data_IF_015575085005
#
_entry.id   IF_015575085005
#
_cell.length_a   1.000
_cell.length_b   1.000
_cell.length_c   1.000
_cell.angle_alpha   90.00
_cell.angle_beta   90.00
_cell.angle_gamma   90.00
#
_symmetry.space_group_name_H-M   'P 1'
#
loop_
_entity.id
_entity.type
_entity.pdbx_description
1 polymer ?
#
# COMPACT_ATOMS: atom_id res chain seq x y z
N UNK A 1 -17.26 11.24 29.81
CA UNK A 1 -18.51 12.28 29.45
C UNK A 1 -19.72 12.04 28.73
N UNK A 2 -20.92 12.42 28.92
CA UNK A 2 -21.93 11.67 27.94
C UNK A 2 -22.95 12.78 27.81
N UNK A 3 -22.30 14.04 27.59
CA UNK A 3 -23.07 15.40 27.07
C UNK A 3 -23.78 15.60 25.80
N UNK A 4 -23.30 14.66 24.86
CA UNK A 4 -23.67 15.21 23.82
C UNK A 4 -25.27 14.27 23.66
N UNK A 5 -25.87 13.01 24.17
CA UNK A 5 -26.43 12.42 24.43
C UNK A 5 -27.73 13.53 24.56
N UNK A 6 -27.44 14.61 25.68
CA UNK A 6 -28.27 15.75 26.29
C UNK A 6 -28.89 16.34 25.50
N UNK A 7 -27.84 16.89 24.27
CA UNK A 7 -28.29 17.47 23.65
C UNK A 7 -29.10 17.32 22.23
N UNK A 8 -29.84 15.87 22.35
CA UNK A 8 -30.65 15.43 21.09
C UNK A 8 -31.78 15.73 21.60
N UNK A 9 -32.84 16.48 20.85
CA UNK A 9 -34.12 17.10 20.93
C UNK A 9 -34.17 18.58 21.16
N UNK A 10 -33.13 18.88 21.30
CA UNK A 10 -33.03 20.96 21.32
C UNK A 10 -33.05 21.37 20.24
N UNK A 11 -33.27 22.65 20.47
CA UNK A 11 -33.54 23.10 19.22
C UNK A 11 -32.76 24.68 18.91
N UNK A 12 -32.57 25.52 17.85
CA UNK A 12 -31.75 26.93 17.95
C UNK A 12 -32.18 27.49 18.92
N UNK A 13 -31.71 28.49 19.44
CA UNK A 13 -31.95 29.18 20.92
C UNK A 13 -32.09 28.86 22.14
N UNK A 14 -32.11 27.19 21.80
CA UNK A 14 -32.51 26.55 23.56
C UNK A 14 -31.94 26.27 24.30
N UNK A 15 -32.07 27.14 25.68
CA UNK A 15 -31.21 27.12 26.63
C UNK A 15 -31.30 25.80 27.11
N UNK A 16 -30.61 25.52 27.76
CA UNK A 16 -30.95 24.43 29.15
C UNK A 16 -29.58 24.04 29.93
N UNK A 17 -30.09 23.65 31.26
CA UNK A 17 -28.91 23.31 32.24
C UNK A 17 -28.60 21.40 31.49
N UNK A 18 -27.73 21.04 31.76
CA UNK A 18 -26.81 19.15 32.00
C UNK A 18 -26.40 19.29 32.88
N UNK A 19 -26.84 18.55 33.34
CA UNK A 19 -25.91 17.87 34.63
C UNK A 19 -24.68 17.02 34.33
N UNK A 20 -24.33 16.64 34.46
CA UNK A 20 -22.30 15.97 33.90
C UNK A 20 -21.91 15.62 35.12
N UNK A 21 -21.46 14.20 35.35
CA UNK A 21 -21.06 13.81 36.79
C UNK A 21 -19.60 13.11 36.08
N UNK A 22 -18.49 14.05 36.11
CA UNK A 22 -16.77 13.45 35.98
C UNK A 22 -16.37 12.39 36.69
N UNK A 23 -15.95 11.36 35.61
CA UNK A 23 -15.17 10.48 36.12
C UNK A 23 -14.17 10.55 37.37
N UNK A 24 -13.95 9.96 38.36
CA UNK A 24 -12.85 9.79 39.23
C UNK A 24 -11.58 10.14 38.60
N UNK A 25 -11.06 9.38 37.55
CA UNK A 25 -9.78 9.43 37.14
C UNK A 25 -9.85 10.41 36.31
N UNK A 26 -10.63 11.35 36.17
CA UNK A 26 -10.29 12.68 34.83
C UNK A 26 -9.29 13.03 35.22
N UNK A 27 -8.71 13.93 33.98
CA UNK A 27 -7.35 14.14 34.00
C UNK A 27 -7.28 15.72 35.19
N UNK A 28 -8.12 16.41 35.36
CA UNK A 28 -8.16 17.61 35.96
C UNK A 28 -8.99 17.14 37.11
N UNK A 29 -8.12 17.27 38.50
CA UNK A 29 -7.94 16.59 40.28
C UNK A 29 -9.42 17.62 40.01
N UNK A 30 -9.74 18.98 39.56
CA UNK A 30 -10.42 19.45 40.53
C UNK A 30 -11.80 19.50 39.89
N UNK A 31 -12.11 18.23 39.07
CA UNK A 31 -13.08 18.51 38.62
C UNK A 31 -13.93 16.59 38.62
N UNK A 32 -12.50 15.75 39.10
CA UNK A 32 -12.68 14.57 39.34
C UNK A 32 -13.77 14.22 40.15
N UNK A 33 -14.57 13.09 39.54
CA UNK A 33 -15.67 12.76 40.87
C UNK A 33 -16.89 13.69 40.84
N UNK A 34 -16.88 14.79 40.40
CA UNK A 34 -17.61 15.97 40.75
C UNK A 34 -19.18 15.98 39.64
N UNK A 35 -20.08 16.33 40.44
CA UNK A 35 -20.89 16.84 39.67
C UNK A 35 -20.82 18.47 39.18
N UNK A 36 -21.63 18.72 38.07
CA UNK A 36 -21.15 19.82 37.36
C UNK A 36 -22.61 19.99 36.59
N UNK A 37 -23.34 21.41 36.82
CA UNK A 37 -24.28 21.78 35.84
C UNK A 37 -24.00 22.43 35.36
N UNK A 38 -23.94 22.35 33.71
CA UNK A 38 -23.64 23.20 32.50
C UNK A 38 -24.97 24.01 31.90
N UNK A 39 -24.97 25.41 32.02
CA UNK A 39 -26.42 25.99 30.97
C UNK A 39 -25.59 26.32 29.63
N UNK A 40 -26.41 25.55 28.62
CA UNK A 40 -25.98 25.56 27.50
C UNK A 40 -26.93 25.66 26.81
N UNK A 41 -26.36 26.73 25.72
CA UNK A 41 -27.75 27.46 24.67
C UNK A 41 -26.78 26.68 23.12
N UNK A 42 -27.79 26.20 22.22
CA UNK A 42 -27.86 25.41 21.05
C UNK A 42 -27.99 26.96 20.03
N UNK A 43 -26.49 27.13 19.76
CA UNK A 43 -26.62 28.34 18.53
C UNK A 43 -26.97 28.16 17.10
N UNK A 44 -26.42 26.50 17.09
CA UNK A 44 -26.62 26.11 15.37
C UNK A 44 -27.22 24.98 15.06
N UNK A 45 -27.42 24.25 14.56
CA UNK A 45 -27.74 22.36 14.02
C UNK A 45 -27.51 22.41 12.93
N UNK A 46 -26.14 21.69 12.36
CA UNK A 46 -26.24 21.55 11.30
C UNK A 46 -26.29 20.19 10.72
N UNK A 47 -27.04 20.32 9.52
CA UNK A 47 -27.23 19.33 8.78
C UNK A 47 -26.32 18.50 7.83
N UNK A 48 -25.59 18.00 7.52
CA UNK A 48 -24.74 16.80 6.42
C UNK A 48 -25.81 16.74 5.21
N UNK A 49 -25.89 17.37 4.40
CA UNK A 49 -26.37 17.20 3.04
C UNK A 49 -25.82 16.60 2.35
N UNK A 50 -25.68 15.10 1.72
CA UNK A 50 -24.90 14.30 0.97
C UNK A 50 -25.83 15.39 -0.81
N UNK A 51 -25.27 16.00 -1.55
CA UNK A 51 -25.65 16.41 -3.10
C UNK A 51 -25.78 15.46 -3.28
N UNK A 52 -26.62 15.99 -4.59
CA UNK A 52 -27.04 15.21 -6.22
C UNK A 52 -26.13 15.01 -6.32
N UNK A 53 -25.61 14.31 -7.16
CA UNK A 53 -24.50 14.09 -8.34
C UNK A 53 -25.06 14.28 -9.55
N UNK A 54 -24.45 15.58 -10.32
CA UNK A 54 -24.69 15.82 -11.71
C UNK A 54 -23.40 15.98 -12.32
N UNK A 55 -23.42 16.31 -13.85
CA UNK A 55 -23.25 16.30 -14.92
C UNK A 55 -22.26 17.38 -14.42
N UNK A 56 -22.48 18.57 -14.50
CA UNK A 56 -21.82 20.19 -13.84
C UNK A 56 -20.60 19.68 -12.37
N UNK A 57 -21.61 19.16 -11.80
CA UNK A 57 -20.61 18.42 -10.65
C UNK A 57 -19.12 17.89 -11.03
N UNK A 58 -19.78 17.11 -11.34
CA UNK A 58 -18.81 15.96 -12.22
C UNK A 58 -17.13 16.22 -13.15
N UNK A 59 -18.33 17.23 -14.00
CA UNK A 59 -17.21 18.20 -15.04
C UNK A 59 -16.05 19.22 -13.84
N UNK A 60 -16.65 19.60 -12.85
CA UNK A 60 -15.66 20.81 -12.12
C UNK A 60 -15.36 20.01 -11.21
N UNK A 61 -15.04 18.79 -10.56
CA UNK A 61 -14.79 18.02 -9.59
C UNK A 61 -13.94 16.79 -9.88
N UNK A 62 -14.07 16.27 -11.13
CA UNK A 62 -13.24 15.16 -11.29
C UNK A 62 -12.03 15.10 -11.33
N UNK A 63 -10.52 16.29 -11.65
CA UNK A 63 -9.82 16.18 -11.25
C UNK A 63 -9.21 16.53 -9.92
N UNK A 64 -10.39 16.82 -9.16
CA UNK A 64 -9.56 17.11 -7.75
C UNK A 64 -9.78 15.25 -6.84
N UNK A 65 -11.05 14.46 -7.46
CA UNK A 65 -10.93 12.97 -7.42
C UNK A 65 -9.94 12.27 -7.41
N UNK A 66 -8.48 12.74 -8.53
CA UNK A 66 -7.54 12.25 -9.15
C UNK A 66 -7.89 11.35 -10.31
N UNK A 67 -8.59 11.93 -10.99
CA UNK A 67 -9.47 11.52 -12.41
C UNK A 67 -8.00 12.01 -13.25
N UNK A 68 -7.69 11.55 -13.56
CA UNK A 68 -6.83 12.61 -14.99
C UNK A 68 -7.65 12.43 -16.44
N UNK A 69 -8.47 11.76 -16.51
CA UNK A 69 -8.95 11.58 -18.30
C UNK A 69 -10.19 12.66 -18.23
N UNK A 70 -9.92 13.87 -18.51
CA UNK A 70 -10.07 15.24 -19.39
C UNK A 70 -11.53 14.95 -19.60
N UNK A 71 -12.18 13.76 -20.62
CA UNK A 71 -12.88 13.02 -20.85
C UNK A 71 -13.91 12.38 -20.01
N UNK A 72 -13.83 13.01 -18.82
CA UNK A 72 -14.94 12.31 -17.85
C UNK A 72 -15.75 13.52 -17.17
N UNK A 73 -16.59 13.81 -17.95
CA UNK A 73 -17.28 15.11 -17.54
C UNK A 73 -18.83 14.69 -16.86
N UNK A 74 -19.36 13.41 -17.23
CA UNK A 74 -20.48 13.47 -16.68
C UNK A 74 -20.60 12.07 -15.85
N UNK A 75 -21.89 11.99 -14.93
CA UNK A 75 -21.97 10.76 -14.04
C UNK A 75 -21.95 9.58 -14.49
N UNK A 76 -22.71 9.49 -15.96
CA UNK A 76 -22.36 8.10 -16.31
C UNK A 76 -20.93 7.77 -17.30
N UNK A 77 -20.29 8.59 -17.35
CA UNK A 77 -18.55 8.47 -17.85
C UNK A 77 -17.98 8.57 -16.73
N UNK A 78 -18.08 8.86 -15.43
CA UNK A 78 -17.59 8.88 -14.07
C UNK A 78 -18.30 7.43 -13.35
N UNK A 79 -19.46 7.06 -13.35
CA UNK A 79 -19.27 5.79 -12.95
C UNK A 79 -18.77 4.34 -13.99
N UNK A 80 -18.56 4.36 -15.25
CA UNK A 80 -17.77 3.77 -15.97
C UNK A 80 -16.20 3.82 -15.48
N UNK A 81 -15.73 4.92 -15.56
CA UNK A 81 -14.49 4.73 -15.35
C UNK A 81 -13.74 4.61 -13.99
N UNK A 82 -14.82 4.73 -12.87
CA UNK A 82 -14.47 3.87 -11.04
C UNK A 82 -15.50 2.58 -11.47
N UNK A 83 -16.27 2.15 -12.25
CA UNK A 83 -16.53 0.70 -12.83
C UNK A 83 -15.01 0.07 -13.33
N UNK A 84 -14.65 0.57 -14.46
CA UNK A 84 -13.23 0.09 -14.68
C UNK A 84 -11.86 -0.05 -14.03
N UNK A 85 -11.85 1.01 -13.23
CA UNK A 85 -10.92 1.32 -12.04
C UNK A 85 -10.93 -0.14 -11.19
N UNK A 86 -12.43 -0.44 -10.46
CA UNK A 86 -12.40 -1.41 -9.60
C UNK A 86 -12.10 -2.58 -10.13
N UNK A 87 -12.98 -3.12 -11.44
CA UNK A 87 -12.90 -4.20 -12.30
C UNK A 87 -11.06 -4.81 -12.28
N UNK A 88 -9.89 -3.49 -12.54
CA UNK A 88 -8.44 -3.78 -13.23
C UNK A 88 -8.26 -4.32 -11.93
N UNK A 89 -8.67 -3.07 -10.38
CA UNK A 89 -8.06 -3.85 -9.15
C UNK A 89 -8.77 -5.29 -8.70
N UNK A 90 -9.50 -5.15 -8.55
CA UNK A 90 -10.46 -6.94 -8.36
C UNK A 90 -8.88 -7.74 -8.75
N UNK A 91 -9.01 -7.52 -10.35
CA UNK A 91 -8.72 -8.70 -11.43
C UNK A 91 -6.90 -8.21 -11.44
N UNK A 92 -6.17 -7.31 -10.50
CA UNK A 92 -4.82 -7.95 -9.94
C UNK A 92 -4.64 -8.22 -8.90
N UNK A 93 -5.11 -7.95 -7.76
CA UNK A 93 -5.88 -8.48 -6.63
C UNK A 93 -6.08 -10.23 -6.49
N UNK A 94 -6.53 -10.82 -7.80
CA UNK A 94 -6.95 -11.40 -7.89
C UNK A 94 -5.76 -12.78 -8.37
N UNK A 95 -5.13 -12.44 -9.20
CA UNK A 95 -4.13 -12.45 -10.05
C UNK A 95 -2.97 -12.95 -9.14
N UNK A 96 -2.71 -11.68 -8.04
CA UNK A 96 -1.35 -11.57 -7.14
C UNK A 96 -1.83 -12.56 -6.34
N UNK A 97 -3.16 -13.16 -5.90
CA UNK A 97 -3.67 -14.06 -4.79
C UNK A 97 -3.53 -15.40 -5.04
N UNK A 98 -4.05 -15.75 -6.22
CA UNK A 98 -3.48 -16.99 -7.32
C UNK A 98 -2.33 -17.46 -7.14
N UNK A 99 -1.61 -16.58 -7.64
CA UNK A 99 0.16 -16.77 -8.15
C UNK A 99 0.36 -16.85 -6.38
N UNK A 100 0.40 -15.80 -5.18
CA UNK A 100 0.68 -16.55 -4.35
C UNK A 100 0.57 -17.58 -3.35
N UNK A 101 -0.54 -18.23 -4.21
CA UNK A 101 -1.37 -19.77 -3.63
C UNK A 101 -0.51 -20.69 -4.20
N UNK A 102 -0.08 -20.23 -5.50
CA UNK A 102 0.82 -21.56 -6.27
C UNK A 102 1.77 -21.52 -5.75
N UNK A 103 2.61 -20.02 -5.92
CA UNK A 103 4.20 -19.89 -5.57
C UNK A 103 4.25 -20.55 -4.69
N UNK A 104 3.57 -20.24 -2.93
CA UNK A 104 3.39 -20.78 -1.72
C UNK A 104 3.51 -22.60 -1.70
N UNK A 105 2.56 -23.22 -2.78
CA UNK A 105 2.35 -24.93 -2.69
C UNK A 105 3.78 -25.07 -3.85
N UNK A 106 4.59 -24.46 -4.57
CA UNK A 106 5.66 -24.62 -4.85
C UNK A 106 6.50 -24.24 -3.88
N UNK A 107 6.82 -23.85 -3.35
CA UNK A 107 8.02 -23.44 -2.61
C UNK A 107 8.00 -24.05 -1.34
N UNK A 108 6.65 -24.34 -0.75
CA UNK A 108 6.85 -25.68 0.21
C UNK A 108 7.24 -27.09 -0.02
N UNK A 109 7.04 -26.80 -0.95
CA UNK A 109 8.15 -28.41 -1.63
C UNK A 109 9.13 -28.89 -2.24
N UNK A 110 10.12 -27.43 -1.43
CA UNK A 110 11.79 -27.13 -2.41
C UNK A 110 12.18 -27.26 -0.90
N UNK A 111 13.19 -28.03 -1.11
CA UNK A 111 14.70 -28.03 -0.25
C UNK A 111 15.75 -27.29 -0.93
N UNK A 112 16.00 -26.08 -0.60
CA UNK A 112 16.94 -25.39 -1.22
C UNK A 112 18.66 -25.03 -0.62
N UNK A 113 19.56 -26.32 -0.81
CA UNK A 113 20.34 -26.53 -0.32
C UNK A 113 21.57 -25.08 -0.47
N UNK A 114 21.31 -24.34 -1.16
CA UNK A 114 22.06 -23.01 -1.33
C UNK A 114 21.65 -22.05 -2.55
N UNK A 115 21.94 -20.92 -2.41
CA UNK A 115 21.82 -19.67 -2.70
C UNK A 115 22.65 -18.98 -3.59
N UNK A 116 22.53 -18.55 -5.12
CA UNK A 116 23.19 -17.72 -5.68
C UNK A 116 24.32 -16.63 -4.91
N UNK A 117 25.65 -17.21 -4.48
CA UNK A 117 26.43 -16.53 -3.14
C UNK A 117 26.62 -14.67 -3.91
N UNK A 118 27.04 -14.55 -4.97
CA UNK A 118 26.81 -13.45 -5.26
C UNK A 118 25.81 -12.32 -5.04
N UNK A 119 24.52 -12.73 -5.79
CA UNK A 119 23.57 -12.03 -5.34
C UNK A 119 22.54 -11.86 -4.21
N UNK A 120 23.17 -13.17 -3.36
CA UNK A 120 22.64 -12.97 -2.00
C UNK A 120 23.66 -11.81 -1.37
N UNK A 121 24.75 -11.99 -1.86
CA UNK A 121 25.98 -10.95 -0.76
C UNK A 121 25.27 -9.80 -1.13
N UNK A 122 25.06 -9.02 -2.53
CA UNK A 122 24.58 -7.95 -3.09
C UNK A 122 23.45 -7.81 -2.73
N UNK A 123 22.11 -7.98 -2.52
CA UNK A 123 21.25 -8.10 -2.07
C UNK A 123 21.30 -7.56 -0.35
N UNK A 124 21.95 -8.30 0.18
CA UNK A 124 22.00 -8.11 1.68
C UNK A 124 22.94 -6.68 2.21
N UNK A 125 23.65 -6.49 0.95
CA UNK A 125 25.09 -5.18 1.00
C UNK A 125 23.48 -4.30 0.77
N UNK A 126 23.24 -4.29 0.07
CA UNK A 126 21.85 -3.36 -0.30
C UNK A 126 21.20 -2.82 0.67
N UNK A 127 20.39 -3.90 1.49
CA UNK A 127 19.35 -3.77 2.54
C UNK A 127 20.01 -2.87 3.58
N UNK A 128 21.51 -3.41 4.00
CA UNK A 128 22.30 -2.67 4.51
C UNK A 128 22.59 -1.63 4.29
N UNK A 129 23.02 -1.12 3.53
CA UNK A 129 23.46 0.29 3.09
C UNK A 129 22.46 1.53 2.89
N UNK A 130 20.85 0.76 2.43
CA UNK A 130 20.02 1.41 2.79
C UNK A 130 19.77 1.98 3.88
N UNK A 131 19.82 1.03 5.08
CA UNK A 131 19.71 1.37 6.55
C UNK A 131 20.18 2.17 7.05
N UNK A 132 21.62 2.20 6.74
CA UNK A 132 22.47 2.64 6.69
C UNK A 132 22.55 4.28 5.92
N UNK A 133 22.04 4.38 4.96
CA UNK A 133 21.58 5.79 4.64
C UNK A 133 20.63 6.02 5.50
N UNK A 134 19.44 5.59 6.27
CA UNK A 134 18.78 6.00 6.64
C UNK A 134 18.97 6.77 7.79
N UNK A 135 19.29 5.75 8.71
CA UNK A 135 20.44 6.52 10.09
C UNK A 135 20.92 7.40 9.74
N UNK A 136 21.91 7.29 9.04
CA UNK A 136 22.44 8.80 8.88
C UNK A 136 21.88 9.98 9.10
N UNK A 137 20.46 9.83 8.45
CA UNK A 137 19.53 11.18 7.88
C UNK A 137 18.93 11.41 8.97
N UNK A 138 19.25 10.63 9.60
CA UNK A 138 17.98 10.62 11.24
C UNK A 138 18.91 10.41 12.44
N UNK A 139 20.73 10.34 12.19
CA UNK A 139 21.70 10.38 13.29
C UNK A 139 21.24 11.51 14.24
N UNK A 140 21.22 12.69 14.36
CA UNK A 140 20.92 13.49 15.02
C UNK A 140 20.18 13.26 16.24
N UNK A 141 19.25 12.35 16.02
CA UNK A 141 17.89 11.84 16.74
C UNK A 141 17.93 10.58 17.57
N UNK A 142 19.32 9.91 17.45
CA UNK A 142 19.05 8.62 17.62
C UNK A 142 20.80 8.58 18.23
N UNK A 143 20.93 7.60 19.32
CA UNK A 143 22.61 8.03 19.88
C UNK A 143 23.11 6.22 19.22
N UNK A 144 22.41 5.20 18.33
CA UNK A 144 22.81 4.11 17.31
C UNK A 144 22.02 4.05 16.50
N UNK A 145 22.67 3.57 15.63
CA UNK A 145 21.64 2.45 14.77
C UNK A 145 20.72 1.55 15.35
N UNK A 146 21.13 0.71 15.81
CA UNK A 146 20.30 -0.29 16.68
C UNK A 146 19.00 0.60 17.42
N UNK A 147 19.17 1.57 17.92
CA UNK A 147 18.25 2.35 18.55
C UNK A 147 17.48 3.30 17.87
N UNK A 148 17.42 3.33 16.40
CA UNK A 148 17.52 3.80 14.94
C UNK A 148 16.32 2.86 14.85
N UNK A 149 16.66 1.12 14.48
CA UNK A 149 16.24 0.05 14.12
C UNK A 149 15.40 -0.12 14.80
N UNK A 150 14.94 -0.19 16.60
CA UNK A 150 14.16 -0.44 16.90
C UNK A 150 13.07 0.40 17.61
N UNK A 151 13.03 1.69 17.08
CA UNK A 151 12.69 2.93 17.11
C UNK A 151 11.77 2.70 15.72
N UNK A 152 12.04 2.68 14.46
CA UNK A 152 11.65 2.99 13.52
C UNK A 152 10.88 1.72 12.75
N UNK A 153 11.71 0.35 12.86
CA UNK A 153 11.16 -0.77 12.85
C UNK A 153 10.98 -2.05 13.61
N UNK A 154 11.23 -1.61 14.77
CA UNK A 154 10.81 -2.13 15.87
C UNK A 154 11.46 -3.60 15.98
N UNK A 155 12.83 -4.03 15.47
CA UNK A 155 13.86 -4.40 15.49
C UNK A 155 14.48 -4.48 17.03
N UNK A 156 14.56 -5.54 17.88
CA UNK A 156 14.88 -5.45 19.24
C UNK A 156 16.65 -5.45 19.10
N UNK A 157 17.08 -5.97 18.16
CA UNK A 157 18.23 -5.76 18.42
C UNK A 157 19.20 -5.71 16.04
N UNK A 158 20.52 -5.20 16.37
CA UNK A 158 20.67 -5.50 15.33
C UNK A 158 21.55 -6.80 14.04
N UNK A 159 21.29 -7.74 15.11
CA UNK A 159 21.01 -9.22 15.24
C UNK A 159 20.57 -9.76 14.46
N UNK A 160 18.68 -8.59 15.53
CA UNK A 160 17.66 -9.54 14.71
C UNK A 160 17.00 -8.78 13.41
N UNK A 161 17.50 -7.65 12.96
CA UNK A 161 17.45 -7.22 11.64
C UNK A 161 18.68 -7.48 10.64
N UNK A 162 19.80 -8.20 10.97
CA UNK A 162 20.44 -9.13 9.92
C UNK A 162 19.76 -10.47 9.83
N UNK A 163 19.13 -11.02 10.71
CA UNK A 163 18.22 -12.40 10.69
C UNK A 163 16.98 -12.28 9.57
N UNK A 164 16.47 -11.33 9.97
CA UNK A 164 15.82 -10.71 8.90
C UNK A 164 15.97 -10.33 7.83
N UNK A 165 16.80 -9.72 7.56
CA UNK A 165 17.46 -9.58 6.01
C UNK A 165 18.14 -10.81 5.23
N UNK A 166 19.15 -11.46 5.94
CA UNK A 166 18.94 -12.58 5.44
C UNK A 166 18.07 -13.60 4.96
N UNK A 167 16.88 -13.66 5.81
CA UNK A 167 15.30 -14.17 5.42
C UNK A 167 14.75 -13.63 4.10
N UNK A 168 14.80 -12.63 4.37
CA UNK A 168 14.24 -11.74 3.18
C UNK A 168 15.27 -11.71 1.89
N UNK A 169 16.27 -11.67 2.09
CA UNK A 169 16.86 -12.19 0.67
C UNK A 169 17.03 -13.54 0.27
N UNK A 170 16.98 -14.16 0.50
CA UNK A 170 16.58 -15.72 0.50
C UNK A 170 15.20 -16.00 -0.16
N UNK A 171 14.33 -15.41 0.82
CA UNK A 171 12.57 -15.33 -0.12
C UNK A 171 12.52 -14.86 -1.12
N UNK A 172 13.05 -13.30 -1.65
CA UNK A 172 13.25 -13.19 -2.74
C UNK A 172 13.58 -13.61 -4.00
N UNK A 173 15.15 -14.35 -3.15
CA UNK A 173 16.21 -15.03 -4.27
C UNK A 173 15.45 -16.40 -4.85
N UNK A 174 14.67 -16.98 -3.86
CA UNK A 174 13.84 -18.25 -4.00
C UNK A 174 12.91 -17.95 -5.31
N UNK A 175 11.62 -16.55 -5.00
CA UNK A 175 11.11 -16.21 -5.84
C UNK A 175 11.78 -15.83 -7.48
N UNK A 176 12.78 -15.33 -6.93
CA UNK A 176 13.44 -15.16 -8.65
C UNK A 176 13.54 -16.03 -9.05
N UNK A 177 14.54 -17.37 -8.51
CA UNK A 177 15.14 -19.01 -9.11
C UNK A 177 13.82 -19.29 -9.56
N UNK A 178 12.33 -19.61 -9.01
CA UNK A 178 10.88 -19.88 -9.67
C UNK A 178 10.50 -19.58 -10.78
N UNK A 179 10.15 -18.36 -10.32
CA UNK A 179 10.20 -17.32 -11.71
C UNK A 179 11.10 -17.87 -13.22
N UNK A 180 12.16 -17.78 -12.72
CA UNK A 180 13.24 -18.03 -13.96
C UNK A 180 12.82 -19.44 -14.30
N UNK A 181 12.88 -19.98 -13.60
CA UNK A 181 12.82 -21.63 -13.95
C UNK A 181 11.02 -21.79 -14.86
N UNK A 182 10.38 -21.20 -14.30
CA UNK A 182 8.99 -21.70 -15.03
C UNK A 182 9.04 -20.68 -16.30
N UNK A 183 9.34 -19.64 -16.26
CA UNK A 183 10.50 -19.43 -17.52
C UNK A 183 10.78 -19.92 -18.55
N UNK A 184 12.03 -20.34 -18.44
CA UNK A 184 13.10 -21.29 -18.90
C UNK A 184 12.03 -22.74 -19.82
N UNK A 185 11.07 -23.49 -18.81
CA UNK A 185 10.38 -24.49 -18.97
C UNK A 185 9.31 -23.95 -20.03
N UNK A 186 9.07 -23.05 -20.07
CA UNK A 186 7.69 -22.78 -20.78
C UNK A 186 8.39 -21.38 -21.98
N UNK A 187 9.25 -21.72 -22.20
CA UNK A 187 10.06 -20.41 -23.55
C UNK A 187 9.27 -19.37 -23.31
N UNK A 188 8.81 -19.05 -22.02
CA UNK A 188 8.51 -16.82 -21.69
C UNK A 188 10.01 -16.20 -21.60
N UNK A 189 10.29 -15.38 -22.14
CA UNK A 189 11.35 -14.57 -22.58
C UNK A 189 10.52 -13.25 -22.40
N UNK A 190 11.37 -12.16 -22.19
CA UNK A 190 11.72 -10.74 -22.11
C UNK A 190 12.16 -10.48 -23.26
N UNK A 191 11.46 -9.48 -23.90
CA UNK A 191 12.51 -9.07 -25.69
C UNK A 191 12.72 -7.31 -25.19
N UNK A 192 13.63 -6.94 -26.12
CA UNK A 192 13.58 -5.16 -25.54
C UNK A 192 12.64 -4.48 -25.83
N UNK A 193 11.66 -4.98 -26.30
CA UNK A 193 10.55 -3.89 -26.93
C UNK A 193 9.38 -4.04 -25.50
N UNK A 194 9.80 -4.99 -24.91
CA UNK A 194 9.12 -5.60 -23.22
C UNK A 194 9.66 -4.40 -22.31
N UNK A 195 11.20 -4.11 -22.04
CA UNK A 195 11.53 -3.71 -21.93
C UNK A 195 11.46 -2.34 -21.69
N UNK A 196 11.36 -1.60 -22.81
CA UNK A 196 11.25 -0.25 -23.51
C UNK A 196 9.75 0.44 -23.17
N UNK A 197 8.97 -0.84 -23.84
CA UNK A 197 7.48 -0.16 -23.44
C UNK A 197 7.16 -0.28 -21.87
N UNK A 198 7.59 -1.33 -20.96
CA UNK A 198 7.87 -0.61 -19.16
C UNK A 198 8.15 0.54 -19.12
N UNK A 199 9.47 0.66 -19.57
CA UNK A 199 10.48 1.78 -19.53
C UNK A 199 9.90 3.01 -19.49
N UNK A 200 9.43 3.05 -20.76
CA UNK A 200 8.01 4.22 -20.84
C UNK A 200 7.34 4.52 -20.21
N UNK A 201 6.90 3.67 -19.41
CA UNK A 201 5.41 4.10 -18.91
C UNK A 201 5.75 4.60 -17.54
N UNK A 202 6.38 3.88 -17.19
CA UNK A 202 7.39 4.10 -15.90
C UNK A 202 7.94 5.65 -15.72
N UNK A 203 8.75 6.02 -16.97
CA UNK A 203 9.03 7.64 -17.12
C UNK A 203 8.28 8.27 -17.37
N UNK A 204 6.93 8.20 -18.11
CA UNK A 204 5.47 8.77 -17.42
C UNK A 204 5.07 8.81 -16.43
N UNK A 205 5.10 7.91 -15.36
CA UNK A 205 4.47 7.83 -13.88
C UNK A 205 5.41 8.85 -13.31
N UNK A 206 6.63 8.84 -13.13
CA UNK A 206 7.58 9.24 -12.55
C UNK A 206 8.07 11.22 -13.21
N UNK A 207 7.17 11.26 -14.84
CA UNK A 207 7.19 12.54 -14.77
C UNK A 207 8.72 12.61 -15.55
N UNK A 208 9.76 12.41 -16.22
CA UNK A 208 9.92 11.53 -17.11
C UNK A 208 10.10 12.26 -18.54
N UNK A 209 10.73 12.79 -19.58
CA UNK A 209 10.70 12.67 -20.63
C UNK A 209 10.73 11.20 -21.63
N UNK A 210 11.59 10.66 -21.18
CA UNK A 210 11.60 9.20 -21.85
C UNK A 210 12.39 8.52 -20.74
N UNK A 211 12.53 7.12 -21.27
CA UNK A 211 13.23 5.86 -20.73
C UNK A 211 14.72 6.31 -20.34
N UNK A 212 15.62 7.03 -21.22
CA UNK A 212 16.57 7.08 -20.95
C UNK A 212 17.06 8.11 -20.16
N UNK A 213 15.83 8.84 -19.72
CA UNK A 213 16.25 9.70 -18.67
C UNK A 213 16.37 9.44 -17.70
N UNK A 214 15.90 8.20 -17.01
CA UNK A 214 15.44 6.94 -16.10
C UNK A 214 16.51 6.27 -16.41
N UNK A 215 17.25 5.83 -17.50
CA UNK A 215 19.03 5.26 -17.19
C UNK A 215 19.79 6.06 -17.40
N UNK A 216 20.05 7.33 -17.36
CA UNK A 216 20.85 8.43 -16.75
C UNK A 216 20.89 8.87 -15.50
N UNK A 217 19.64 8.76 -14.97
CA UNK A 217 19.28 8.96 -13.37
C UNK A 217 20.06 7.78 -12.44
N UNK A 218 19.30 6.81 -12.89
CA UNK A 218 19.02 5.55 -12.10
C UNK A 218 19.87 4.85 -12.70
N UNK A 219 20.94 4.43 -13.68
CA UNK A 219 21.62 3.73 -14.35
C UNK A 219 21.46 3.00 -15.57
N UNK A 220 22.48 2.14 -15.75
CA UNK A 220 21.76 0.97 -16.63
C UNK A 220 20.93 -0.34 -16.44
N UNK A 221 21.76 -0.42 -14.78
CA UNK A 221 20.76 -1.58 -13.71
C UNK A 221 19.04 -1.57 -14.02
N UNK A 222 18.67 -0.74 -14.29
CA UNK A 222 17.46 -0.58 -14.29
C UNK A 222 16.80 -1.80 -15.23
N UNK A 223 17.89 -1.41 -16.36
CA UNK A 223 17.40 -2.37 -17.86
C UNK A 223 16.96 -3.80 -17.06
N UNK A 224 18.06 -4.39 -16.12
CA UNK A 224 17.57 -5.86 -15.80
C UNK A 224 16.50 -5.99 -14.69
N UNK A 225 16.18 -4.93 -13.65
CA UNK A 225 15.08 -4.83 -13.10
C UNK A 225 14.06 -4.70 -13.28
N UNK A 226 13.77 -4.01 -14.54
CA UNK A 226 12.71 -3.56 -15.42
C UNK A 226 12.45 -5.01 -15.88
N UNK A 227 13.18 -5.31 -16.50
CA UNK A 227 13.36 -7.01 -17.38
C UNK A 227 13.04 -7.81 -16.54
N UNK A 228 13.41 -7.80 -14.81
CA UNK A 228 13.13 -9.00 -14.11
C UNK A 228 11.14 -8.59 -13.93
N UNK A 229 10.69 -7.50 -13.56
CA UNK A 229 9.48 -7.48 -13.21
C UNK A 229 8.48 -7.63 -14.38
N UNK A 230 9.00 -7.12 -15.86
CA UNK A 230 8.12 -7.48 -16.89
C UNK A 230 8.38 -9.54 -17.22
N UNK A 231 9.24 -10.23 -16.50
CA UNK A 231 9.16 -11.23 -16.41
C UNK A 231 8.33 -11.99 -15.32
N UNK A 232 8.39 -11.03 -14.08
CA UNK A 232 7.27 -11.85 -13.14
C UNK A 232 6.40 -11.75 -13.36
N UNK A 233 5.90 -10.43 -14.19
CA UNK A 233 4.16 -10.45 -14.24
C UNK A 233 3.99 -11.41 -16.16
N UNK A 234 4.70 -11.69 -16.79
CA UNK A 234 4.53 -12.97 -17.78
C UNK A 234 4.05 -14.22 -17.05
N UNK A 235 4.76 -14.63 -15.82
CA UNK A 235 5.05 -15.45 -15.07
C UNK A 235 3.47 -15.65 -14.43
N UNK A 236 2.87 -14.65 -13.43
CA UNK A 236 1.79 -14.43 -12.89
C UNK A 236 0.77 -14.66 -13.78
N UNK A 237 0.90 -14.03 -15.09
CA UNK A 237 0.02 -14.12 -16.32
C UNK A 237 -0.36 -15.49 -16.80
N UNK A 238 0.50 -15.96 -16.49
CA UNK A 238 0.83 -17.58 -17.11
C UNK A 238 0.26 -18.38 -16.23
N UNK A 239 1.07 -18.72 -15.04
CA UNK A 239 -0.16 -18.99 -13.46
C UNK A 239 -1.68 -19.18 -13.51
N UNK A 240 -2.22 -17.66 -13.72
CA UNK A 240 -3.03 -17.49 -13.75
C UNK A 240 -3.80 -18.43 -14.99
N UNK A 241 -3.52 -18.19 -16.13
CA UNK A 241 -4.06 -19.08 -17.09
C UNK A 241 -4.01 -21.03 -16.85
N UNK A 242 -2.98 -21.07 -16.68
CA UNK A 242 -2.74 -22.46 -16.19
C UNK A 242 -3.10 -23.50 -14.89
N UNK A 243 -3.44 -22.59 -13.86
CA UNK A 243 -3.96 -22.76 -12.62
C UNK A 243 -5.58 -23.47 -12.54
N UNK A 244 -5.69 -24.34 -12.00
CA UNK A 244 -7.06 -24.87 -11.31
C UNK A 244 -7.31 -23.87 -10.06
N UNK A 245 -8.13 -22.97 -10.63
CA UNK A 245 -8.60 -22.02 -8.77
C UNK A 245 -10.04 -22.83 -8.29
N UNK A 246 -9.85 -23.61 -7.34
CA UNK A 246 -11.00 -23.91 -6.43
C UNK A 246 -11.40 -23.55 -5.79
N UNK A 247 -12.65 -22.22 -5.77
CA UNK A 247 -12.97 -21.49 -5.13
C UNK A 247 -13.73 -22.03 -4.16
N UNK A 248 -13.42 -21.95 -2.69
CA UNK A 248 -14.12 -22.64 -1.58
C UNK A 248 -15.17 -21.48 -0.72
N UNK A 249 -15.38 -20.44 -1.51
CA UNK A 249 -16.06 -19.39 -0.73
C UNK A 249 -17.36 -18.82 -1.29
N UNK A 250 -17.62 -19.95 -2.14
CA UNK A 250 -19.04 -19.73 -2.75
C UNK A 250 -20.26 -20.85 -1.67
N UNK A 251 -19.82 -20.71 -0.45
CA UNK A 251 -20.61 -21.09 0.26
C UNK A 251 -21.78 -20.61 1.28
N UNK A 252 -21.88 -19.17 1.05
CA UNK A 252 -22.67 -18.58 2.32
C UNK A 252 -23.67 -18.29 1.53
N UNK A 253 -24.91 -19.47 1.92
CA UNK A 253 -26.38 -19.14 1.60
C UNK A 253 -27.13 -18.32 2.40
#
# INVERSE_FOLDING_TARGET
MKILIRLVGLTVGQETDITCVFQESYYNSDLAGKTTVFTVTVNEIDESVVPELTDEWVAANAASLGIEDSSVTTVEQLRTYVRSYLETQASSSRSSAIFDAAYKKMSDGLDVSDYPSEELTDLLNTLNSNVDAEYQSYSSSYSSKEEYLKSAYKFDSLDAFNEYADNYAKQYLLQKMIVTMIAADNNITVTADDINSTGEELASYYGYDDYNDILDTYGKTMNSEIGYQVLYQKIVDFVCENVTVNDTTNTAE
#
